data_IF_665190060019
#
_entry.id   IF_665190060019
#
_cell.length_a   1.000
_cell.length_b   1.000
_cell.length_c   1.000
_cell.angle_alpha   90.00
_cell.angle_beta   90.00
_cell.angle_gamma   90.00
#
_symmetry.space_group_name_H-M   'P 1'
#
loop_
_entity.id
_entity.type
_entity.pdbx_description
1 polymer ?
#
# COMPACT_ATOMS: atom_id res chain seq x y z
N UNK A 1 -0.02 7.87 -22.15
CA UNK A 1 -0.10 8.31 -20.81
C UNK A 1 -1.24 8.43 -20.40
N UNK A 2 -1.61 8.13 -19.15
CA UNK A 2 -3.01 8.32 -18.37
C UNK A 2 -3.73 9.60 -18.49
N UNK A 3 -5.01 9.79 -19.13
CA UNK A 3 -5.54 10.77 -19.16
C UNK A 3 -6.08 11.43 -18.10
N UNK A 4 -6.06 12.27 -17.54
CA UNK A 4 -6.48 12.85 -16.10
C UNK A 4 -8.17 12.85 -15.68
N UNK A 5 -8.51 13.18 -17.19
CA UNK A 5 -10.02 13.23 -17.01
C UNK A 5 -10.80 11.85 -17.14
N UNK A 6 -10.00 10.99 -17.76
CA UNK A 6 -10.23 9.30 -17.89
C UNK A 6 -9.93 8.64 -16.34
N UNK A 7 -11.78 8.81 -16.27
CA UNK A 7 -11.94 8.28 -14.52
C UNK A 7 -13.22 8.24 -14.30
N UNK A 8 -13.55 7.24 -13.52
CA UNK A 8 -15.24 6.56 -13.28
C UNK A 8 -15.76 6.87 -11.68
N UNK A 9 -14.91 7.28 -10.98
CA UNK A 9 -15.72 7.89 -9.52
C UNK A 9 -14.03 9.01 -9.22
N UNK A 10 -15.03 10.01 -8.23
CA UNK A 10 -13.94 10.58 -7.83
C UNK A 10 -15.16 11.06 -6.62
N UNK A 11 -14.29 11.09 -5.40
CA UNK A 11 -14.56 11.27 -3.62
C UNK A 11 -13.94 12.56 -3.07
N UNK A 12 -13.65 12.76 -2.20
CA UNK A 12 -13.33 13.71 -1.17
C UNK A 12 -12.50 12.83 0.28
N UNK A 13 -11.36 13.35 0.69
CA UNK A 13 -10.91 12.35 2.00
C UNK A 13 -9.89 13.96 2.50
N UNK A 14 -9.68 13.97 3.71
CA UNK A 14 -8.94 14.52 4.82
C UNK A 14 -7.78 13.70 5.30
N UNK A 15 -6.57 14.03 4.50
CA UNK A 15 -5.17 13.29 5.14
C UNK A 15 -4.31 15.00 5.41
N UNK A 16 -3.89 15.02 6.77
CA UNK A 16 -3.09 15.55 7.45
C UNK A 16 -3.44 16.92 7.75
N UNK A 17 -4.91 17.07 8.10
CA UNK A 17 -4.97 18.34 7.82
C UNK A 17 -5.38 19.00 6.58
N UNK A 18 -5.21 18.57 5.54
CA UNK A 18 -5.69 19.07 4.31
C UNK A 18 -6.89 18.26 3.41
N UNK A 19 -7.69 18.72 2.69
CA UNK A 19 -8.50 18.39 2.19
C UNK A 19 -8.54 18.43 0.75
N UNK A 20 -8.87 16.70 0.15
CA UNK A 20 -8.51 16.30 -1.14
C UNK A 20 -9.48 16.13 -1.86
N UNK A 21 -9.65 16.50 -3.00
CA UNK A 21 -10.66 15.93 -4.32
C UNK A 21 -9.76 14.43 -4.74
N UNK A 22 -10.50 13.27 -5.06
CA UNK A 22 -9.39 11.96 -5.31
C UNK A 22 -10.15 11.36 -6.39
N UNK A 23 -9.65 10.80 -7.50
CA UNK A 23 -9.84 10.33 -8.85
C UNK A 23 -9.69 8.78 -8.64
N UNK A 24 -10.46 7.59 -9.26
CA UNK A 24 -9.81 6.61 -8.89
C UNK A 24 -8.96 6.25 -9.65
N UNK A 25 -8.37 6.80 -11.35
CA UNK A 25 -7.33 6.86 -11.74
C UNK A 25 -5.91 7.31 -11.05
N UNK A 26 -5.90 7.71 -9.63
CA UNK A 26 -4.96 8.18 -9.22
C UNK A 26 -4.75 9.56 -8.82
N UNK A 27 -5.24 10.72 -9.68
CA UNK A 27 -5.47 11.94 -10.03
C UNK A 27 -5.88 12.41 -8.15
N UNK A 28 -5.19 13.57 -7.78
CA UNK A 28 -5.52 14.51 -6.93
C UNK A 28 -5.57 16.01 -6.98
N UNK A 29 -6.52 16.31 -6.09
CA UNK A 29 -5.97 18.29 -6.30
C UNK A 29 -6.12 18.39 -4.86
N UNK A 30 -5.68 18.98 -3.94
CA UNK A 30 -5.58 19.68 -2.97
C UNK A 30 -6.78 20.90 -3.04
N UNK A 31 -7.27 20.78 -2.45
CA UNK A 31 -8.05 22.70 -1.92
C UNK A 31 -7.06 23.44 -1.34
N UNK A 32 -7.78 24.50 -1.54
CA UNK A 32 -6.67 25.82 -1.05
C UNK A 32 -7.13 26.06 0.33
N UNK A 33 -6.50 26.66 1.29
CA UNK A 33 -7.32 26.48 2.72
C UNK A 33 -7.76 27.76 2.47
N UNK A 34 -9.16 27.44 3.50
CA UNK A 34 -9.96 28.89 3.69
C UNK A 34 -9.12 29.91 4.29
N UNK A 35 -8.89 31.40 3.80
CA UNK A 35 -8.76 32.59 4.29
C UNK A 35 -7.25 32.65 3.97
N UNK A 36 -6.35 31.69 3.48
CA UNK A 36 -4.83 31.44 3.15
C UNK A 36 -4.74 31.68 2.00
N UNK A 37 -3.26 32.25 1.14
CA UNK A 37 -3.09 32.10 0.14
C UNK A 37 -3.17 30.85 -0.70
N UNK A 38 -3.67 30.70 -1.67
CA UNK A 38 -3.35 29.88 -2.62
C UNK A 38 -1.60 29.35 -2.80
N UNK A 39 -1.23 27.81 -2.31
CA UNK A 39 -0.23 27.70 -2.96
C UNK A 39 -0.16 27.17 -4.09
N UNK A 40 1.32 26.77 -5.30
CA UNK A 40 1.23 26.59 -6.56
C UNK A 40 -0.10 25.77 -7.06
N UNK A 41 0.23 24.26 -6.22
CA UNK A 41 -0.78 23.15 -6.45
C UNK A 41 -2.11 23.07 -6.21
N UNK A 42 -2.49 24.20 -5.27
CA UNK A 42 -3.88 24.26 -4.92
C UNK A 42 -4.82 24.26 -5.88
N UNK A 43 -5.92 23.62 -5.83
CA UNK A 43 -6.99 23.61 -7.19
C UNK A 43 -6.74 23.16 -8.38
N UNK A 44 -5.53 22.35 -8.15
CA UNK A 44 -5.28 21.99 -9.94
C UNK A 44 -4.90 20.27 -9.60
N UNK A 45 -5.69 19.83 -10.46
CA UNK A 45 -5.99 18.23 -10.77
C UNK A 45 -4.22 17.83 -11.00
N UNK A 46 -3.47 16.76 -10.76
CA UNK A 46 -2.40 15.79 -10.54
C UNK A 46 -2.22 14.96 -10.19
N UNK A 47 -1.41 14.07 -11.05
CA UNK A 47 -0.87 12.53 -10.10
C UNK A 47 0.45 12.68 -9.72
N UNK A 48 0.77 14.28 -9.55
CA UNK A 48 1.45 14.41 -8.55
C UNK A 48 2.96 14.01 -8.95
N UNK A 49 4.22 14.70 -8.21
CA UNK A 49 5.67 14.52 -8.66
C UNK A 49 6.37 13.57 -8.55
N UNK A 50 7.01 12.90 -9.05
CA UNK A 50 7.77 11.93 -8.73
C UNK A 50 9.20 11.83 -7.86
N UNK A 51 9.28 11.44 -6.64
CA UNK A 51 10.46 11.70 -5.71
C UNK A 51 11.60 10.69 -6.26
N UNK A 52 12.54 11.36 -6.33
CA UNK A 52 13.91 10.94 -6.96
C UNK A 52 14.90 9.43 -6.07
N UNK A 53 14.27 9.84 -4.60
CA UNK A 53 14.97 8.98 -3.75
C UNK A 53 14.56 7.18 -3.77
N UNK A 54 12.45 7.34 -3.65
CA UNK A 54 11.76 6.43 -3.70
C UNK A 54 11.22 6.32 -4.54
N UNK A 55 10.75 6.74 -5.47
CA UNK A 55 10.04 6.65 -6.35
C UNK A 55 8.46 6.74 -6.73
N UNK A 56 8.49 7.05 -5.58
CA UNK A 56 6.67 7.70 -4.90
C UNK A 56 6.21 8.91 -6.03
N UNK A 57 4.99 9.08 -6.07
CA UNK A 57 4.02 10.05 -6.86
C UNK A 57 3.99 11.05 -5.40
N UNK A 58 4.22 12.04 -5.54
CA UNK A 58 4.02 13.09 -4.63
C UNK A 58 3.23 14.23 -4.76
N UNK A 59 2.65 14.85 -3.99
CA UNK A 59 2.15 16.20 -4.15
C UNK A 59 2.71 17.00 -2.43
N UNK A 60 3.44 18.12 -2.91
CA UNK A 60 4.29 18.42 -1.90
C UNK A 60 5.07 17.65 -0.72
N UNK A 61 4.67 17.04 0.53
CA UNK A 61 5.09 16.42 1.29
C UNK A 61 4.88 14.99 1.43
N UNK A 62 3.49 14.97 0.81
CA UNK A 62 2.09 13.89 0.82
C UNK A 62 2.40 12.92 -0.22
N UNK A 63 2.26 11.32 -0.18
CA UNK A 63 2.28 10.93 -1.11
C UNK A 63 1.01 10.60 -1.72
N UNK A 64 0.76 10.29 -2.68
CA UNK A 64 -0.37 10.35 -3.95
C UNK A 64 -0.90 8.93 -3.40
N UNK A 65 -0.57 7.96 -3.20
CA UNK A 65 -1.23 6.64 -3.11
C UNK A 65 -1.56 6.12 -1.72
N UNK A 66 -1.23 7.36 -0.93
CA UNK A 66 -1.74 6.87 0.67
C UNK A 66 -3.09 7.96 0.84
N UNK A 67 -3.27 9.11 -0.59
CA UNK A 67 -4.21 10.14 -0.61
C UNK A 67 -5.36 9.51 -1.35
N UNK A 68 -4.77 8.47 -2.17
CA UNK A 68 -5.99 7.62 -2.54
C UNK A 68 -6.42 6.60 -2.39
N UNK A 69 -5.30 5.95 -1.58
CA UNK A 69 -6.55 4.41 -0.65
C UNK A 69 -7.38 4.86 0.32
N UNK A 70 -6.52 5.92 0.99
CA UNK A 70 -7.51 7.03 2.09
C UNK A 70 -9.16 7.04 1.61
N UNK A 71 -8.83 7.55 0.15
CA UNK A 71 -10.09 8.07 0.04
C UNK A 71 -11.18 6.79 -0.44
N UNK A 72 -10.79 5.69 -1.22
CA UNK A 72 -11.98 4.83 -1.71
C UNK A 72 -11.47 3.59 -1.12
N UNK A 73 -10.48 3.04 -0.35
CA UNK A 73 -10.31 1.30 0.19
C UNK A 73 -10.54 1.76 1.40
N UNK A 74 -12.04 1.27 2.50
CA UNK A 74 -11.65 0.82 3.61
C UNK A 74 -10.74 0.31 4.37
N UNK A 75 -11.12 0.15 5.77
CA UNK A 75 -10.19 -0.88 6.35
C UNK A 75 -8.99 -0.50 7.54
N UNK A 76 -8.62 0.86 7.32
CA UNK A 76 -7.55 1.30 7.80
C UNK A 76 -7.97 2.50 8.51
N UNK A 77 -8.72 2.65 9.42
CA UNK A 77 -9.36 3.67 10.51
C UNK A 77 -8.38 3.95 11.69
N UNK A 78 -8.08 3.08 11.64
CA UNK A 78 -7.20 3.15 12.99
C UNK A 78 -5.12 3.56 12.63
N UNK A 79 -5.36 3.54 11.07
CA UNK A 79 -4.01 3.87 10.55
C UNK A 79 -2.51 3.26 10.83
N UNK A 80 -2.89 2.04 11.18
CA UNK A 80 -1.73 0.86 11.30
C UNK A 80 -1.26 0.37 10.25
N UNK A 81 -1.98 0.47 9.15
CA UNK A 81 -1.64 -0.47 7.71
C UNK A 81 -0.83 0.30 6.74
N UNK A 82 0.09 0.05 5.82
CA UNK A 82 0.90 0.67 5.06
C UNK A 82 -0.03 0.44 3.65
N UNK A 83 0.23 0.94 2.46
CA UNK A 83 -0.49 1.16 1.34
C UNK A 83 0.15 0.37 0.37
N UNK A 84 0.04 -1.06 -0.26
CA UNK A 84 1.19 -1.78 -1.16
C UNK A 84 0.30 -1.19 -2.95
N UNK A 85 1.44 -1.40 -3.75
CA UNK A 85 1.04 -1.32 -5.30
C UNK A 85 1.30 -2.80 -5.31
N UNK A 86 0.27 -3.46 -6.07
CA UNK A 86 -0.23 -4.59 -6.32
C UNK A 86 1.07 -5.30 -7.42
N UNK A 87 1.20 -4.02 -8.65
CA UNK A 87 1.91 -4.69 -9.75
C UNK A 87 3.54 -3.89 -9.19
N UNK A 88 3.41 -3.79 -8.02
CA UNK A 88 4.84 -2.99 -7.34
C UNK A 88 5.70 -1.31 -8.25
N UNK A 89 4.42 -1.28 -8.79
CA UNK A 89 4.90 0.21 -9.87
C UNK A 89 4.68 1.15 -9.08
N UNK A 90 5.47 1.82 -7.81
CA UNK A 90 5.32 3.30 -6.97
C UNK A 90 4.38 4.24 -7.43
N UNK A 91 4.42 4.49 -9.06
CA UNK A 91 3.81 5.71 -9.80
C UNK A 91 2.63 4.79 -10.44
N UNK A 92 2.18 4.00 -10.37
CA UNK A 92 0.69 3.47 -10.87
C UNK A 92 -0.57 3.64 -9.27
N UNK A 93 -0.67 4.82 -9.22
CA UNK A 93 -1.75 4.88 -7.79
C UNK A 93 -3.40 4.70 -8.37
N UNK A 94 -3.61 3.97 -9.27
CA UNK A 94 -4.47 3.34 -9.54
C UNK A 94 -5.54 2.60 -8.43
N UNK A 95 -6.73 2.92 -7.98
CA UNK A 95 -7.49 2.31 -6.79
C UNK A 95 -7.68 0.59 -7.07
N UNK A 96 -7.28 0.38 -8.57
CA UNK A 96 -7.50 -0.89 -8.36
C UNK A 96 -5.97 -1.34 -8.13
N UNK A 97 -4.96 -0.75 -7.86
CA UNK A 97 -3.35 -1.33 -8.05
C UNK A 97 -2.94 -1.25 -6.51
N UNK A 98 -4.20 -0.39 -6.02
CA UNK A 98 -3.46 -0.11 -4.50
C UNK A 98 -4.42 -1.45 -3.69
N UNK A 99 -3.54 -1.78 -2.10
CA UNK A 99 -4.15 -2.38 -1.07
C UNK A 99 -3.73 -2.09 0.37
N UNK A 100 -4.41 -2.06 1.05
CA UNK A 100 -3.73 -1.63 2.60
C UNK A 100 -3.10 -3.30 3.24
N UNK A 101 -2.10 -3.47 3.93
CA UNK A 101 -1.38 -4.83 4.43
C UNK A 101 -1.24 -4.13 5.73
N UNK A 102 -1.39 -4.94 6.75
CA UNK A 102 -0.14 -4.71 8.14
C UNK A 102 1.22 -4.64 7.52
N UNK A 103 2.22 -4.20 8.55
CA UNK A 103 3.40 -4.34 8.89
C UNK A 103 4.34 -5.60 8.45
N UNK A 104 3.72 -6.85 8.97
CA UNK A 104 3.96 -7.81 8.90
C UNK A 104 3.88 -8.86 7.04
N UNK A 105 2.46 -8.52 6.73
CA UNK A 105 1.93 -8.83 5.78
C UNK A 105 3.04 -7.96 4.77
N UNK A 106 3.19 -6.84 4.56
CA UNK A 106 4.00 -6.26 3.58
C UNK A 106 5.57 -6.77 3.38
N UNK A 107 5.99 -6.84 4.46
CA UNK A 107 7.59 -7.61 4.94
C UNK A 107 7.15 -8.91 4.05
N UNK A 108 6.41 -9.97 4.46
CA UNK A 108 6.54 -11.57 4.37
C UNK A 108 6.33 -11.48 2.33
N UNK A 109 5.36 -10.51 2.18
CA UNK A 109 5.57 -10.32 0.49
C UNK A 109 6.40 -10.13 -0.44
N UNK A 110 7.66 -9.48 0.86
CA UNK A 110 9.31 -9.56 -0.28
C UNK A 110 9.40 -11.11 -0.26
N UNK A 111 9.94 -10.94 -1.23
CA UNK A 111 10.60 -12.81 -1.35
C UNK A 111 11.81 -12.79 -0.91
N UNK A 112 12.29 -11.62 -0.97
CA UNK A 112 14.12 -12.10 0.00
C UNK A 112 13.94 -12.01 1.25
N UNK A 113 12.81 -11.45 1.94
CA UNK A 113 12.48 -11.13 3.41
C UNK A 113 11.83 -12.64 3.65
N UNK A 114 11.00 -13.18 3.12
CA UNK A 114 10.45 -14.42 3.18
C UNK A 114 11.27 -15.56 3.35
N UNK A 115 12.17 -15.54 1.88
CA UNK A 115 13.25 -16.56 2.38
C UNK A 115 14.34 -16.56 3.60
N UNK A 116 14.76 -15.19 3.33
CA UNK A 116 15.65 -15.09 4.99
C UNK A 116 14.88 -15.24 6.24
N UNK A 117 13.88 -15.07 6.26
CA UNK A 117 12.86 -15.48 7.85
C UNK A 117 12.99 -17.24 7.10
N UNK A 118 12.75 -17.65 6.45
CA UNK A 118 12.52 -19.45 6.56
C UNK A 118 13.76 -19.79 6.69
N UNK A 119 14.79 -19.24 6.02
CA UNK A 119 16.00 -19.92 6.59
C UNK A 119 16.15 -19.80 8.35
N UNK A 120 16.13 -19.10 8.85
CA UNK A 120 16.56 -18.25 9.90
C UNK A 120 15.87 -19.53 11.26
N UNK A 121 14.53 -19.78 10.61
CA UNK A 121 13.76 -20.98 11.04
C UNK A 121 14.02 -21.91 10.70
N UNK A 122 14.96 -22.67 10.15
CA UNK A 122 15.67 -23.72 10.14
C UNK A 122 15.32 -24.33 8.65
N UNK A 123 15.14 -23.64 7.68
CA UNK A 123 14.45 -24.05 6.39
C UNK A 123 12.71 -23.90 6.19
N UNK A 124 12.06 -23.97 7.70
CA UNK A 124 10.56 -23.80 7.56
C UNK A 124 9.83 -22.61 7.84
N UNK A 125 9.10 -22.38 6.97
CA UNK A 125 8.08 -21.20 7.60
C UNK A 125 7.19 -21.41 8.43
N UNK A 126 6.81 -22.40 8.77
CA UNK A 126 5.80 -22.70 9.62
C UNK A 126 6.30 -22.47 11.68
N UNK A 127 7.37 -22.76 11.07
CA UNK A 127 8.08 -23.01 12.79
C UNK A 127 7.87 -21.13 12.90
N UNK A 128 7.83 -20.52 12.09
CA UNK A 128 7.88 -19.31 12.81
C UNK A 128 6.43 -18.59 12.73
N UNK A 129 5.72 -19.09 11.73
CA UNK A 129 4.17 -18.74 12.59
C UNK A 129 3.63 -19.70 13.32
N UNK A 130 3.72 -20.72 13.88
CA UNK A 130 3.75 -20.97 15.27
C UNK A 130 4.31 -20.30 16.22
N UNK A 131 5.79 -19.99 16.09
CA UNK A 131 6.45 -19.13 17.20
C UNK A 131 7.34 -18.39 16.72
N UNK A 132 6.70 -17.18 16.42
CA UNK A 132 7.34 -15.99 15.37
C UNK A 132 8.92 -15.80 16.98
N UNK A 133 8.63 -16.41 18.08
CA UNK A 133 9.99 -15.87 19.33
C UNK A 133 11.02 -16.96 18.65
N UNK A 134 11.06 -17.83 17.62
CA UNK A 134 11.89 -18.49 16.86
C UNK A 134 13.09 -17.41 16.34
N UNK A 135 12.74 -16.20 16.28
CA UNK A 135 13.64 -15.33 15.73
C UNK A 135 14.59 -14.50 16.85
N UNK A 136 14.39 -14.93 17.88
CA UNK A 136 15.27 -13.96 18.97
C UNK A 136 16.64 -14.42 18.15
N UNK A 137 17.73 -14.68 18.92
CA UNK A 137 19.25 -14.27 18.98
C UNK A 137 19.44 -13.77 17.20
N UNK A 138 18.88 -12.73 16.69
CA UNK A 138 19.31 -12.69 15.82
C UNK A 138 20.61 -11.50 15.71
N UNK A 139 21.66 -11.23 15.17
CA UNK A 139 22.65 -10.45 15.44
C UNK A 139 23.01 -10.09 14.14
N UNK A 140 23.73 -9.12 13.92
CA UNK A 140 24.75 -8.21 12.43
C UNK A 140 23.47 -7.66 11.68
N UNK A 141 23.53 -8.47 10.42
CA UNK A 141 22.05 -7.76 9.58
C UNK A 141 20.57 -8.71 9.10
N UNK A 142 20.31 -8.92 10.59
CA UNK A 142 18.70 -9.15 10.69
C UNK A 142 18.25 -8.58 11.35
N UNK A 143 18.83 -6.87 12.19
CA UNK A 143 18.07 -6.41 12.99
C UNK A 143 17.13 -5.90 12.99
N UNK A 144 16.74 -5.18 11.47
CA UNK A 144 15.16 -4.61 10.64
C UNK A 144 13.99 -5.77 11.04
N UNK A 145 14.42 -6.80 11.20
CA UNK A 145 13.31 -8.02 11.48
C UNK A 145 13.17 -8.40 12.74
N UNK A 146 13.73 -8.12 13.12
CA UNK A 146 13.93 -8.40 14.56
C UNK A 146 12.55 -8.12 15.26
N UNK A 147 12.06 -6.63 14.96
CA UNK A 147 10.82 -6.95 15.34
C UNK A 147 9.51 -7.75 15.52
N UNK A 148 9.79 -8.73 14.51
CA UNK A 148 8.86 -9.82 13.77
C UNK A 148 8.89 -11.03 15.02
N UNK A 149 9.76 -11.07 16.11
CA UNK A 149 9.82 -11.67 17.18
C UNK A 149 8.44 -11.56 18.22
N UNK A 150 8.01 -10.31 17.88
CA UNK A 150 7.61 -10.16 19.14
C UNK A 150 5.71 -10.05 18.63
N UNK A 151 5.65 -10.69 17.02
CA UNK A 151 4.41 -10.58 16.54
C UNK A 151 3.65 -12.24 17.34
N UNK A 152 2.14 -12.27 17.06
CA UNK A 152 2.03 -13.57 18.30
C UNK A 152 1.65 -14.48 16.74
N UNK A 153 1.88 -15.76 17.24
CA UNK A 153 1.27 -16.90 16.40
C UNK A 153 0.06 -16.54 15.42
N UNK A 154 -1.03 -15.99 16.24
CA UNK A 154 -2.28 -15.69 16.10
C UNK A 154 -1.76 -14.69 14.07
N UNK A 155 -1.05 -13.58 14.47
CA UNK A 155 -1.31 -12.80 13.77
C UNK A 155 -0.39 -13.38 12.59
N UNK A 156 0.84 -13.63 12.89
CA UNK A 156 1.59 -14.63 11.81
C UNK A 156 0.70 -15.58 10.52
N UNK A 157 -0.06 -16.18 11.21
CA UNK A 157 -1.08 -17.51 10.90
C UNK A 157 -1.77 -16.53 9.86
N UNK A 158 -2.87 -15.45 10.61
CA UNK A 158 -3.86 -14.62 9.79
C UNK A 158 -2.45 -13.81 8.33
N UNK A 159 -1.46 -13.54 8.50
CA UNK A 159 -1.04 -12.83 7.57
C UNK A 159 -0.65 -14.05 6.50
N UNK A 160 -0.22 -14.64 6.82
CA UNK A 160 0.14 -15.85 6.17
C UNK A 160 -1.41 -16.32 5.20
N UNK A 161 -2.20 -16.28 6.26
CA UNK A 161 -3.47 -16.52 4.88
C UNK A 161 -3.76 -15.31 3.83
N UNK A 162 -4.05 -14.39 4.46
CA UNK A 162 -4.32 -13.37 3.33
C UNK A 162 -3.14 -13.13 2.70
N UNK A 163 -2.00 -13.36 2.53
CA UNK A 163 -0.83 -13.51 1.30
C UNK A 163 -1.17 -14.78 0.28
N UNK A 164 -1.78 -16.05 1.42
CA UNK A 164 -2.14 -17.10 0.67
C UNK A 164 -3.39 -16.59 -0.60
N UNK A 165 -3.97 -15.92 0.32
CA UNK A 165 -5.63 -15.52 -0.42
C UNK A 165 -5.27 -15.17 -1.86
N UNK A 166 -3.92 -13.94 -1.47
CA UNK A 166 -4.04 -13.18 -3.20
C UNK A 166 -3.50 -13.57 -3.71
N UNK A 167 -2.12 -14.44 -3.65
CA UNK A 167 -1.97 -15.86 -4.88
C UNK A 167 -2.89 -16.65 -5.10
N UNK A 168 -3.39 -17.27 -4.85
CA UNK A 168 -4.62 -17.73 -5.28
C UNK A 168 -5.96 -17.28 -6.13
N UNK A 169 -5.95 -15.60 -6.04
CA UNK A 169 -6.72 -15.04 -7.14
C UNK A 169 -5.79 -14.80 -8.52
N UNK A 170 -6.79 -15.37 -9.39
CA UNK A 170 -5.86 -15.41 -11.02
C UNK A 170 -6.05 -14.23 -11.42
N UNK A 171 -5.05 -13.61 -12.17
CA UNK A 171 -4.46 -12.21 -12.83
C UNK A 171 -6.21 -12.22 -14.00
N UNK A 172 -6.71 -13.24 -14.36
CA UNK A 172 -7.89 -13.02 -15.04
C UNK A 172 -8.94 -12.72 -14.43
N UNK A 173 -8.97 -12.65 -13.06
CA UNK A 173 -10.40 -11.75 -12.33
C UNK A 173 -10.23 -10.25 -12.67
N UNK A 174 -9.17 -9.63 -12.93
CA UNK A 174 -8.70 -8.12 -13.50
C UNK A 174 -9.23 -8.04 -14.94
N UNK A 175 -9.02 -9.19 -16.03
CA UNK A 175 -9.63 -8.74 -17.01
C UNK A 175 -11.47 -9.35 -17.35
N UNK A 176 -11.76 -9.90 -16.88
CA UNK A 176 -13.26 -10.21 -16.92
C UNK A 176 -14.33 -9.00 -16.09
N UNK A 177 -13.58 -7.81 -15.22
CA UNK A 177 -13.80 -6.68 -15.13
C UNK A 177 -14.50 -5.68 -15.79
N UNK A 178 -13.40 -6.00 -16.62
CA UNK A 178 -13.15 -4.79 -18.27
C UNK A 178 -14.04 -5.06 -19.11
N UNK A 179 -14.21 -6.29 -19.40
CA UNK A 179 -15.31 -7.20 -20.44
C UNK A 179 -16.89 -7.02 -20.37
N UNK A 180 -17.01 -7.04 -18.80
CA UNK A 180 -18.71 -6.64 -18.68
C UNK A 180 -18.79 -5.37 -18.60
N UNK A 181 -17.90 -4.28 -18.35
CA UNK A 181 -18.30 -2.96 -18.49
C UNK A 181 -18.35 -2.47 -19.95
N UNK A 182 -18.08 -3.06 -20.94
CA UNK A 182 -18.21 -2.58 -22.17
C UNK A 182 -19.57 -3.42 -23.23
N UNK A 183 -20.01 -4.20 -22.46
CA UNK A 183 -21.38 -4.71 -23.02
C UNK A 183 -22.64 -3.98 -22.30
#
# INVERSE_FOLDING_TARGET
MVDINEYTRETTCEYKGEVYSVRDNGAVMRHAREGKKARKLDNVWTFGTKDKARGYMMISSHRVHIIVAKAFIPGNEDGKMVVDHIDTNRCNNRVENLRWLTKLENVLLNEATLKRVTYLCGGDINKFIENPSCLQDLTGSNQDIMWMRTVTPEEARLAMEHISSWAKRPISSYKMMKEREMT
#
